data_IF_164441657145
#
_entry.id   IF_164441657145
#
_cell.length_a   1.000
_cell.length_b   1.000
_cell.length_c   1.000
_cell.angle_alpha   90.00
_cell.angle_beta   90.00
_cell.angle_gamma   90.00
#
_symmetry.space_group_name_H-M   'P 1'
#
loop_
_entity.id
_entity.type
_entity.pdbx_description
1 polymer ?
#
# COMPACT_ATOMS: atom_id res chain seq x y z
N UNK A 1 -12.30 -8.52 -10.98
CA UNK A 1 -11.24 -9.30 -11.81
C UNK A 1 -11.66 -7.90 -13.36
N UNK A 2 -10.25 -7.51 -13.65
CA UNK A 2 -10.48 -7.03 -15.40
C UNK A 2 -9.77 -8.08 -16.13
N UNK A 3 -10.22 -7.77 -17.60
CA UNK A 3 -10.05 -8.77 -18.39
C UNK A 3 -8.86 -8.10 -18.89
N UNK A 4 -7.01 -8.66 -19.43
CA UNK A 4 -6.13 -8.49 -20.37
C UNK A 4 -6.45 -8.55 -21.48
N UNK A 5 -6.76 -7.51 -22.28
CA UNK A 5 -6.45 -8.22 -24.32
C UNK A 5 -5.07 -7.90 -24.34
N UNK A 6 -4.42 -9.43 -24.68
CA UNK A 6 -3.41 -9.09 -25.32
C UNK A 6 -3.36 -9.09 -27.01
N UNK A 7 -2.74 -7.67 -27.20
CA UNK A 7 -3.24 -7.48 -28.23
C UNK A 7 -1.33 -8.19 -28.84
N UNK A 8 -1.53 -8.79 -29.88
CA UNK A 8 -0.70 -9.30 -30.53
C UNK A 8 0.20 -8.14 -31.24
N UNK A 9 1.53 -7.93 -31.19
CA UNK A 9 2.66 -7.18 -32.17
C UNK A 9 2.35 -8.35 -33.69
N UNK A 10 2.25 -7.18 -34.36
CA UNK A 10 2.46 -7.88 -35.67
C UNK A 10 3.83 -6.69 -36.63
N UNK A 11 4.77 -7.62 -36.12
CA UNK A 11 6.14 -7.55 -36.82
C UNK A 11 6.21 -7.96 -38.13
N UNK A 12 6.02 -7.37 -39.10
CA UNK A 12 5.93 -6.99 -40.09
C UNK A 12 6.16 -5.95 -41.11
N UNK A 13 7.51 -5.47 -41.25
CA UNK A 13 7.97 -4.08 -41.99
C UNK A 13 7.62 -4.75 -43.53
N UNK A 14 6.66 -4.60 -44.30
CA UNK A 14 6.32 -4.33 -45.61
C UNK A 14 6.70 -3.40 -46.20
N UNK A 15 8.32 -3.41 -46.54
CA UNK A 15 8.61 -2.54 -47.27
C UNK A 15 8.03 -2.62 -48.65
N UNK A 16 6.79 -1.71 -48.80
CA UNK A 16 6.03 -1.22 -50.49
C UNK A 16 7.54 -0.44 -50.74
N UNK A 17 8.02 -0.94 -51.61
CA UNK A 17 8.94 -0.36 -52.67
C UNK A 17 8.04 0.24 -53.47
N UNK A 18 7.39 1.47 -53.71
CA UNK A 18 6.48 1.77 -55.20
C UNK A 18 7.71 1.99 -56.01
N UNK A 19 6.85 0.96 -56.53
CA UNK A 19 7.17 1.20 -58.77
C UNK A 19 7.39 2.32 -58.91
N UNK A 20 8.71 3.08 -59.20
CA UNK A 20 8.29 4.44 -59.79
C UNK A 20 7.97 3.74 -61.25
N UNK A 21 7.06 4.22 -61.38
CA UNK A 21 7.28 3.69 -63.40
C UNK A 21 7.97 4.91 -63.86
N UNK A 22 9.23 4.39 -64.39
CA UNK A 22 9.78 5.59 -64.98
C UNK A 22 9.08 5.56 -66.50
N UNK A 23 7.89 6.18 -66.78
CA UNK A 23 7.87 6.75 -68.12
C UNK A 23 9.09 7.29 -68.62
N UNK A 24 9.73 6.43 -69.29
CA UNK A 24 10.56 6.89 -70.54
C UNK A 24 11.37 7.71 -70.71
N UNK A 25 12.48 8.15 -70.21
CA UNK A 25 13.10 9.49 -70.52
C UNK A 25 13.52 9.42 -72.36
N UNK A 26 12.87 10.35 -72.83
CA UNK A 26 13.69 10.08 -74.13
C UNK A 26 14.83 10.14 -74.13
N UNK A 27 15.57 9.49 -74.34
CA UNK A 27 16.67 9.45 -74.54
C UNK A 27 17.73 10.43 -76.42
N UNK A 28 17.45 11.85 -75.80
CA UNK A 28 17.88 12.93 -76.69
C UNK A 28 19.70 12.55 -76.86
N UNK A 29 19.78 11.49 -77.78
CA UNK A 29 21.12 11.51 -78.25
C UNK A 29 21.73 12.76 -78.85
N UNK A 30 22.98 13.04 -78.64
CA UNK A 30 23.76 14.29 -78.83
C UNK A 30 23.55 14.60 -80.44
N UNK A 31 23.57 13.17 -81.24
CA UNK A 31 23.40 12.95 -82.54
C UNK A 31 22.02 13.53 -83.33
N UNK A 32 20.70 13.76 -82.08
CA UNK A 32 19.89 14.49 -83.07
C UNK A 32 19.31 15.61 -82.86
N UNK A 33 20.32 15.94 -81.65
CA UNK A 33 20.37 17.89 -81.46
C UNK A 33 21.15 18.39 -83.00
N UNK A 34 21.93 17.80 -83.52
CA UNK A 34 22.35 18.35 -84.45
C UNK A 34 21.48 18.65 -85.66
N UNK A 35 20.77 17.32 -86.15
CA UNK A 35 19.85 17.44 -87.05
C UNK A 35 18.49 18.50 -86.81
N UNK A 36 18.07 18.34 -85.59
CA UNK A 36 17.10 19.58 -85.82
C UNK A 36 17.14 20.51 -84.30
N UNK A 37 17.39 21.55 -84.35
CA UNK A 37 18.03 22.46 -83.60
C UNK A 37 16.78 22.46 -82.68
N UNK A 38 15.59 22.83 -82.30
CA UNK A 38 14.53 22.96 -81.74
C UNK A 38 14.36 21.79 -81.16
N UNK A 39 14.15 20.12 -81.65
CA UNK A 39 14.36 19.22 -80.72
C UNK A 39 15.36 19.25 -79.76
N UNK A 40 16.16 19.81 -79.74
CA UNK A 40 17.77 19.97 -78.70
C UNK A 40 16.92 20.93 -77.48
N UNK A 41 15.94 22.27 -77.72
CA UNK A 41 15.87 22.99 -77.22
C UNK A 41 14.76 22.62 -75.87
N UNK A 42 13.78 21.57 -76.70
CA UNK A 42 12.98 21.00 -76.50
C UNK A 42 13.49 20.04 -74.98
N UNK A 43 14.59 19.30 -75.37
CA UNK A 43 14.83 18.45 -74.43
C UNK A 43 16.18 18.86 -73.01
N UNK A 44 16.50 20.19 -73.36
CA UNK A 44 16.76 21.31 -72.41
C UNK A 44 16.20 21.83 -71.65
N UNK A 45 14.54 22.10 -71.63
CA UNK A 45 13.42 22.57 -70.90
C UNK A 45 13.22 21.47 -70.00
N UNK A 46 12.91 20.39 -71.13
CA UNK A 46 12.20 19.11 -70.37
C UNK A 46 13.62 18.52 -69.29
N UNK A 47 14.75 18.31 -69.09
CA UNK A 47 15.43 17.74 -68.31
C UNK A 47 15.46 19.05 -67.36
N UNK A 48 15.41 20.53 -67.42
CA UNK A 48 15.36 21.49 -65.98
C UNK A 48 14.03 21.44 -65.76
N UNK A 49 12.68 20.76 -66.26
CA UNK A 49 11.67 20.54 -65.19
C UNK A 49 11.84 19.60 -64.97
N UNK A 50 12.37 18.22 -65.29
CA UNK A 50 12.94 17.05 -64.65
C UNK A 50 13.72 17.12 -63.30
N UNK A 51 14.83 17.87 -63.23
CA UNK A 51 15.44 18.85 -62.17
C UNK A 51 14.57 19.41 -61.31
N UNK A 52 13.43 20.24 -61.70
CA UNK A 52 12.85 21.01 -60.97
C UNK A 52 12.44 19.74 -59.72
N UNK A 53 11.57 19.02 -60.34
CA UNK A 53 10.18 17.71 -60.19
C UNK A 53 11.02 17.07 -58.94
N UNK A 54 12.63 16.61 -59.48
CA UNK A 54 13.73 15.75 -58.54
C UNK A 54 14.17 16.28 -57.22
N UNK A 55 14.13 17.98 -57.55
CA UNK A 55 14.88 18.57 -56.26
C UNK A 55 13.67 18.78 -55.16
N UNK A 56 12.20 19.05 -55.80
CA UNK A 56 11.05 19.64 -54.94
C UNK A 56 10.44 17.66 -54.41
N UNK A 57 11.03 16.83 -54.86
CA UNK A 57 10.75 15.14 -54.45
C UNK A 57 11.27 15.10 -53.15
N UNK A 58 12.83 15.52 -53.50
CA UNK A 58 14.08 15.43 -52.50
C UNK A 58 13.37 16.17 -51.52
N UNK A 59 13.26 17.82 -51.35
CA UNK A 59 13.06 18.31 -50.32
C UNK A 59 11.72 17.23 -49.59
N UNK A 60 10.70 17.00 -49.93
CA UNK A 60 9.81 16.45 -49.70
C UNK A 60 9.73 15.37 -48.74
N UNK A 61 10.63 14.36 -49.46
CA UNK A 61 10.92 12.86 -48.56
C UNK A 61 12.04 13.62 -47.20
N UNK A 62 12.89 14.57 -47.65
CA UNK A 62 13.76 15.07 -46.37
C UNK A 62 12.52 15.41 -45.68
N UNK A 63 11.56 16.31 -45.99
CA UNK A 63 10.54 16.96 -44.94
C UNK A 63 9.78 15.52 -43.85
N UNK A 64 9.57 14.82 -44.42
CA UNK A 64 8.59 13.47 -44.31
C UNK A 64 9.95 12.69 -43.36
N UNK A 65 11.07 12.33 -43.53
CA UNK A 65 12.22 11.75 -42.80
C UNK A 65 12.14 12.63 -41.88
N UNK A 66 12.43 13.91 -41.57
CA UNK A 66 12.95 14.92 -40.07
C UNK A 66 11.50 14.67 -39.28
N UNK A 67 10.33 14.85 -39.71
CA UNK A 67 9.02 14.64 -38.87
C UNK A 67 8.90 13.32 -38.20
N UNK A 68 9.02 12.19 -39.52
CA UNK A 68 9.23 10.61 -38.54
C UNK A 68 10.15 10.51 -37.74
N UNK A 69 11.54 11.21 -38.07
CA UNK A 69 12.57 11.28 -36.86
C UNK A 69 11.89 12.09 -35.29
N UNK A 70 11.31 13.24 -35.43
CA UNK A 70 11.00 13.86 -34.55
C UNK A 70 9.63 13.25 -33.70
N UNK A 71 8.68 12.14 -34.66
CA UNK A 71 7.94 11.11 -34.21
C UNK A 71 8.62 10.26 -33.06
N UNK A 72 9.27 10.03 -33.63
CA UNK A 72 10.09 8.69 -33.46
C UNK A 72 10.60 9.10 -31.72
N UNK A 73 11.75 9.88 -31.97
CA UNK A 73 11.94 10.96 -30.26
C UNK A 73 11.13 11.26 -29.20
N UNK A 74 9.41 11.72 -29.78
CA UNK A 74 8.91 11.99 -28.70
C UNK A 74 8.25 10.70 -28.15
N UNK A 75 8.04 9.56 -29.41
CA UNK A 75 7.86 8.24 -28.57
C UNK A 75 8.67 7.48 -27.56
N UNK A 76 10.15 7.93 -27.23
CA UNK A 76 11.02 7.59 -26.76
C UNK A 76 11.36 8.32 -25.33
N UNK A 77 10.75 9.64 -25.84
CA UNK A 77 10.50 10.51 -24.43
C UNK A 77 9.42 9.91 -23.48
N UNK A 78 8.36 9.47 -24.60
CA UNK A 78 6.84 8.93 -23.57
C UNK A 78 7.51 7.79 -22.85
N UNK A 79 8.23 6.86 -23.57
CA UNK A 79 8.56 5.47 -22.47
C UNK A 79 9.30 6.05 -21.16
N UNK A 80 10.06 6.37 -21.30
CA UNK A 80 10.96 7.13 -20.32
C UNK A 80 9.76 7.50 -18.70
N UNK A 81 8.77 8.41 -19.17
CA UNK A 81 7.52 8.86 -18.63
C UNK A 81 7.26 7.65 -17.69
N UNK A 82 6.53 6.69 -18.94
CA UNK A 82 5.93 5.61 -18.58
C UNK A 82 6.88 4.19 -17.41
N UNK A 83 8.27 4.57 -17.64
CA UNK A 83 9.28 3.67 -16.74
C UNK A 83 9.06 4.04 -15.47
N UNK A 84 9.01 5.78 -15.09
CA UNK A 84 8.93 6.32 -14.16
C UNK A 84 7.29 6.10 -13.21
N UNK A 85 6.51 5.76 -13.88
CA UNK A 85 4.96 5.51 -13.71
C UNK A 85 5.04 4.08 -13.31
N UNK A 86 5.97 3.44 -13.68
CA UNK A 86 6.04 1.46 -13.40
C UNK A 86 6.56 1.25 -12.18
N UNK A 87 7.77 2.25 -11.90
CA UNK A 87 8.94 1.69 -11.01
C UNK A 87 8.00 2.83 -9.88
N UNK A 88 7.10 3.42 -10.05
CA UNK A 88 6.32 4.54 -8.54
C UNK A 88 5.38 3.89 -8.36
N UNK A 89 4.87 2.80 -9.40
CA UNK A 89 3.45 1.56 -8.77
C UNK A 89 4.49 0.61 -8.17
N UNK A 90 4.95 0.18 -9.01
CA UNK A 90 5.98 -1.19 -8.60
C UNK A 90 6.47 -0.90 -6.60
N UNK A 91 7.05 -0.17 -6.20
CA UNK A 91 7.39 0.50 -5.24
C UNK A 91 6.11 0.83 -4.23
N UNK A 92 5.39 1.43 -4.46
CA UNK A 92 4.11 1.68 -3.88
C UNK A 92 3.34 -0.08 -2.96
N UNK A 93 2.72 -0.34 -4.67
CA UNK A 93 2.85 -1.89 -4.31
C UNK A 93 3.73 -3.24 -3.49
N UNK A 94 4.70 -2.80 -3.43
CA UNK A 94 5.66 -3.28 -2.47
C UNK A 94 5.56 -3.00 -1.17
N UNK A 95 5.33 -1.90 -0.96
CA UNK A 95 5.02 -1.12 0.09
C UNK A 95 3.42 -1.54 1.21
N UNK A 96 2.82 -2.04 0.31
CA UNK A 96 1.47 -2.24 0.26
C UNK A 96 0.91 -4.17 0.81
N UNK A 97 1.85 -4.71 -0.39
CA UNK A 97 2.76 -6.05 0.78
C UNK A 97 3.02 -6.11 1.76
N UNK A 98 3.84 -5.14 1.95
CA UNK A 98 4.78 -5.53 2.91
C UNK A 98 3.51 -5.29 4.48
N UNK A 99 2.94 -4.00 4.18
CA UNK A 99 2.41 -3.75 5.10
C UNK A 99 1.05 -4.66 5.65
N UNK A 100 0.14 -5.26 4.51
CA UNK A 100 -0.60 -6.49 4.63
C UNK A 100 0.18 -7.54 4.97
N UNK A 101 1.44 -8.38 4.82
CA UNK A 101 1.15 -9.25 5.49
C UNK A 101 1.72 -9.05 6.66
N UNK A 102 2.42 -7.91 7.17
CA UNK A 102 2.59 -7.46 8.96
C UNK A 102 1.05 -7.60 9.54
N UNK A 103 -0.05 -7.06 8.84
CA UNK A 103 -0.84 -6.63 9.35
C UNK A 103 -1.44 -8.81 9.28
N UNK A 104 -1.56 -9.39 8.74
CA UNK A 104 -1.91 -10.60 8.43
C UNK A 104 -1.20 -11.52 9.39
N UNK A 105 0.36 -11.65 10.05
CA UNK A 105 1.14 -12.05 10.69
C UNK A 105 0.82 -11.67 12.65
N UNK A 106 0.41 -10.29 12.58
CA UNK A 106 -0.21 -10.01 13.52
C UNK A 106 -1.61 -9.98 14.09
N UNK A 107 -2.60 -10.43 12.89
CA UNK A 107 -3.61 -10.88 13.22
C UNK A 107 -3.23 -12.78 13.29
N UNK A 108 -2.39 -13.63 13.00
CA UNK A 108 -2.21 -14.74 13.18
C UNK A 108 -2.22 -15.33 14.56
N UNK A 109 -1.03 -13.81 15.11
CA UNK A 109 -1.04 -13.24 16.65
C UNK A 109 -1.48 -13.41 17.57
N UNK A 110 -2.15 -12.77 17.24
CA UNK A 110 -3.67 -12.30 18.04
C UNK A 110 -4.60 -13.43 18.18
N UNK A 111 -4.84 -14.14 17.00
CA UNK A 111 -5.82 -15.18 16.75
C UNK A 111 -5.27 -16.89 17.08
N UNK A 112 -3.70 -16.51 18.09
CA UNK A 112 -3.39 -17.79 18.21
C UNK A 112 -4.07 -18.42 19.92
N UNK A 113 -5.11 -18.98 19.80
CA UNK A 113 -5.89 -19.20 20.85
C UNK A 113 -4.86 -19.46 22.48
N UNK A 114 -3.88 -20.35 22.10
CA UNK A 114 -2.75 -20.19 23.10
C UNK A 114 -2.20 -19.04 23.58
N UNK A 115 -2.20 -17.66 22.82
CA UNK A 115 -1.87 -16.01 23.73
C UNK A 115 -2.88 -15.81 24.11
N UNK A 116 -4.66 -15.46 23.53
CA UNK A 116 -5.71 -15.52 24.05
C UNK A 116 -5.77 -16.13 25.71
N UNK A 117 -5.83 -17.52 25.61
CA UNK A 117 -5.70 -18.03 26.56
C UNK A 117 -5.10 -17.60 27.42
N UNK A 118 -3.82 -17.50 27.26
CA UNK A 118 -2.83 -16.61 28.35
C UNK A 118 -3.22 -15.45 28.93
N UNK A 119 -3.43 -15.02 28.23
CA UNK A 119 -3.88 -13.38 28.52
C UNK A 119 -4.94 -13.65 29.13
N UNK A 120 -6.14 -14.17 29.39
CA UNK A 120 -7.32 -14.53 29.87
C UNK A 120 -7.12 -14.85 31.62
N UNK A 121 -6.07 -15.93 31.27
CA UNK A 121 -6.07 -16.78 32.98
C UNK A 121 -4.82 -15.54 33.44
N UNK A 122 -4.18 -14.75 32.83
CA UNK A 122 -3.54 -13.63 33.23
C UNK A 122 -4.47 -12.76 33.87
N UNK A 123 -5.32 -12.36 33.22
CA UNK A 123 -6.13 -11.44 33.83
C UNK A 123 -7.23 -11.99 34.54
N UNK A 124 -7.53 -13.06 34.68
CA UNK A 124 -8.34 -13.85 35.63
C UNK A 124 -7.33 -14.02 37.45
N UNK A 125 -6.35 -14.18 36.99
CA UNK A 125 -4.85 -14.33 37.82
C UNK A 125 -4.97 -13.11 38.69
N UNK A 126 -4.60 -11.77 38.17
CA UNK A 126 -4.73 -10.58 38.42
C UNK A 126 -6.10 -10.01 39.49
N UNK A 127 -7.31 -10.57 38.53
CA UNK A 127 -8.29 -9.75 39.17
C UNK A 127 -8.56 -10.80 41.10
N UNK A 128 -8.20 -12.32 40.73
CA UNK A 128 -8.47 -13.04 42.04
C UNK A 128 -7.44 -12.09 43.09
N UNK A 129 -5.80 -12.22 42.81
CA UNK A 129 -5.12 -11.29 43.24
C UNK A 129 -5.67 -10.15 43.93
N UNK A 130 -6.32 -9.17 43.42
CA UNK A 130 -7.44 -7.68 43.42
C UNK A 130 -8.22 -8.31 44.79
N UNK A 131 -9.01 -9.40 44.67
CA UNK A 131 -10.09 -8.96 45.16
C UNK A 131 -9.75 -10.22 46.20
N UNK A 132 -9.06 -10.83 46.52
CA UNK A 132 -8.51 -11.48 47.54
C UNK A 132 -7.49 -11.05 48.64
N UNK A 133 -6.87 -9.60 48.11
CA UNK A 133 -6.23 -9.23 49.07
C UNK A 133 -6.33 -7.89 49.26
N UNK A 134 -7.32 -7.61 49.40
CA UNK A 134 -8.17 -6.43 49.93
C UNK A 134 -7.97 -6.12 51.35
N UNK A 135 -7.87 -4.88 51.89
CA UNK A 135 -7.54 -4.47 53.09
C UNK A 135 -8.78 -4.94 54.27
N UNK A 136 -9.94 -5.34 53.91
CA UNK A 136 -11.12 -5.99 54.61
C UNK A 136 -10.22 -7.84 54.90
N UNK A 137 -9.76 -8.09 54.10
CA UNK A 137 -9.12 -9.64 54.34
C UNK A 137 -7.63 -9.74 55.09
N UNK A 138 -7.04 -8.66 54.54
CA UNK A 138 -5.92 -9.19 54.96
C UNK A 138 -5.14 -7.73 55.84
N UNK A 139 -5.89 -7.04 56.56
CA UNK A 139 -5.05 -6.11 57.47
C UNK A 139 -5.23 -6.57 58.88
N UNK A 140 -3.97 -6.04 59.55
CA UNK A 140 -3.21 -6.94 60.64
C UNK A 140 -4.43 -7.04 61.52
N UNK A 141 -4.74 -8.08 62.54
CA UNK A 141 -5.15 -7.56 63.62
C UNK A 141 -4.60 -6.64 64.77
N UNK A 142 -3.51 -6.90 64.19
CA UNK A 142 -3.28 -5.31 65.37
C UNK A 142 -3.48 -4.41 65.58
N UNK A 143 -4.07 -3.45 64.21
CA UNK A 143 -4.48 -2.45 63.82
C UNK A 143 -5.76 -2.32 64.52
N UNK A 144 -6.54 -3.23 65.45
CA UNK A 144 -7.27 -3.20 66.44
C UNK A 144 -7.23 -2.96 68.08
N UNK A 145 -6.15 -3.35 68.69
CA UNK A 145 -5.31 -3.41 69.54
C UNK A 145 -5.47 -1.91 70.23
N UNK A 146 -5.43 -0.91 69.74
CA UNK A 146 -5.57 0.57 70.21
C UNK A 146 -7.02 0.99 69.91
N UNK A 147 -7.97 0.10 69.36
CA UNK A 147 -9.07 0.20 69.82
C UNK A 147 -9.60 -0.26 71.41
N UNK A 148 -9.24 -1.18 71.89
CA UNK A 148 -9.65 -2.36 72.42
C UNK A 148 -9.72 -1.81 74.02
N UNK A 149 -9.38 -0.34 74.23
CA UNK A 149 -9.62 0.33 75.21
C UNK A 149 -10.76 1.95 75.34
N UNK A 150 -11.45 2.44 75.84
CA UNK A 150 -12.44 3.04 76.05
C UNK A 150 -11.61 4.46 75.98
N UNK A 151 -11.54 5.64 75.95
CA UNK A 151 -11.07 6.67 75.21
C UNK A 151 -11.24 7.49 76.82
N UNK A 152 -10.50 8.30 76.97
CA UNK A 152 -10.34 9.08 78.71
C UNK A 152 -11.59 9.63 79.28
N UNK A 153 -12.36 9.93 78.09
CA UNK A 153 -13.81 10.55 78.21
C UNK A 153 -15.36 10.14 77.65
N UNK A 154 -14.61 9.01 77.58
CA UNK A 154 -16.05 7.82 76.97
C UNK A 154 -16.71 7.36 78.21
N UNK A 155 -17.87 7.34 78.33
CA UNK A 155 -18.52 6.23 79.07
C UNK A 155 -18.31 4.64 78.64
N UNK A 156 -18.65 3.44 79.56
CA UNK A 156 -18.15 2.13 79.09
C UNK A 156 -19.33 1.97 78.24
N UNK A 157 -20.42 2.16 78.63
CA UNK A 157 -21.75 1.96 77.77
C UNK A 157 -21.60 2.28 76.38
N UNK A 158 -21.75 3.45 76.18
CA UNK A 158 -21.09 4.28 74.19
C UNK A 158 -20.10 3.65 74.30
N UNK A 159 -18.70 3.45 74.59
CA UNK A 159 -18.08 2.39 73.65
C UNK A 159 -17.96 1.08 73.18
N UNK A 160 -18.66 0.53 74.24
CA UNK A 160 -19.38 -1.20 73.95
C UNK A 160 -20.41 -1.33 72.96
N UNK A 161 -21.20 0.02 72.47
CA UNK A 161 -22.06 0.44 71.37
C UNK A 161 -21.41 0.52 70.57
N UNK A 162 -20.39 1.77 70.23
CA UNK A 162 -19.39 1.86 69.55
C UNK A 162 -18.68 0.63 68.50
N UNK A 163 -18.43 0.14 69.77
CA UNK A 163 -17.31 -1.00 69.48
C UNK A 163 -17.94 -2.48 68.94
N UNK A 164 -19.12 -2.52 68.68
CA UNK A 164 -20.13 -3.56 68.26
C UNK A 164 -20.64 -2.89 67.18
N UNK A 165 -20.90 -1.56 66.80
CA UNK A 165 -20.91 -1.23 64.99
C UNK A 165 -19.86 -1.12 64.74
N UNK A 166 -18.25 -0.84 64.98
CA UNK A 166 -17.42 -1.03 63.91
C UNK A 166 -16.78 -2.81 63.78
N UNK A 167 -16.82 -3.54 65.03
CA UNK A 167 -17.17 -4.60 64.58
C UNK A 167 -18.19 -5.21 63.51
N UNK A 168 -19.58 -4.99 63.41
CA UNK A 168 -20.21 -5.25 63.01
C UNK A 168 -20.26 -4.42 61.26
N UNK A 169 -19.73 -3.68 61.38
CA UNK A 169 -19.59 -3.29 59.98
C UNK A 169 -18.19 -4.06 59.15
N UNK A 170 -17.07 -3.71 60.06
CA UNK A 170 -16.27 -5.00 59.47
C UNK A 170 -16.19 -6.26 58.65
N UNK A 171 -16.94 -6.80 60.15
CA UNK A 171 -17.35 -8.23 59.41
C UNK A 171 -18.31 -8.71 58.64
N UNK A 172 -19.33 -7.35 58.12
CA UNK A 172 -19.96 -7.10 57.08
C UNK A 172 -19.29 -7.31 55.60
N UNK A 173 -17.91 -6.12 55.94
CA UNK A 173 -17.04 -6.08 55.01
C UNK A 173 -16.25 -6.82 54.22
N UNK A 174 -15.45 -8.06 55.88
CA UNK A 174 -15.08 -9.12 55.39
C UNK A 174 -15.80 -10.10 54.84
N UNK A 175 -16.83 -10.38 55.33
CA UNK A 175 -17.77 -11.35 54.61
C UNK A 175 -18.10 -11.03 52.79
N UNK A 176 -18.36 -10.50 53.09
CA UNK A 176 -18.70 -9.71 51.42
C UNK A 176 -17.59 -9.52 50.73
N UNK A 177 -16.63 -9.48 51.08
CA UNK A 177 -15.12 -9.40 50.39
C UNK A 177 -14.58 -11.18 50.39
N UNK A 178 -14.62 -11.85 51.62
CA UNK A 178 -14.43 -12.62 51.25
C UNK A 178 -15.01 -14.11 50.33
N UNK A 179 -16.59 -14.00 50.33
CA UNK A 179 -17.49 -14.41 49.77
C UNK A 179 -17.09 -13.97 47.77
N UNK A 180 -17.12 -12.96 47.94
CA UNK A 180 -15.96 -12.74 46.31
C UNK A 180 -14.79 -13.04 45.72
N UNK A 181 -13.78 -12.85 46.76
CA UNK A 181 -12.76 -13.82 46.55
C UNK A 181 -13.04 -15.40 46.60
N UNK A 182 -13.79 -16.11 47.39
CA UNK A 182 -14.02 -17.22 47.15
C UNK A 182 -14.55 -17.93 45.79
N UNK A 183 -15.79 -16.93 45.47
CA UNK A 183 -16.45 -16.93 44.17
C UNK A 183 -15.10 -17.21 42.71
N UNK A 184 -14.35 -16.32 43.05
CA UNK A 184 -13.18 -16.28 41.96
C UNK A 184 -12.19 -17.44 41.94
N UNK A 185 -11.93 -17.65 43.11
CA UNK A 185 -11.03 -18.44 43.69
C UNK A 185 -11.81 -20.18 42.60
N UNK A 186 -12.93 -20.65 42.83
CA UNK A 186 -13.85 -21.10 42.60
C UNK A 186 -13.98 -21.15 40.79
N UNK A 187 -14.25 -20.14 40.20
CA UNK A 187 -14.66 -19.86 38.79
C UNK A 187 -12.82 -20.10 38.00
N UNK A 188 -11.46 -20.15 38.91
CA UNK A 188 -10.27 -20.40 37.86
C UNK A 188 -10.14 -21.67 38.73
N UNK A 189 -10.18 -22.46 39.27
CA UNK A 189 -10.55 -23.69 39.66
C UNK A 189 -11.31 -24.72 38.51
N UNK A 190 -11.95 -24.12 37.98
CA UNK A 190 -12.77 -24.62 37.12
C UNK A 190 -12.77 -24.77 35.82
N UNK A 191 -11.72 -23.89 35.55
CA UNK A 191 -10.93 -23.21 34.26
C UNK A 191 -10.28 -24.33 33.96
#
# INVERSE_FOLDING_TARGET
SPKVWLGGLPCVCAFALHRSHSTGAAAVSSSKCMDDPESCASGVKQMAETARTITQEVHHELNATRKRFEKILKEFVGCNSLMSQVNSYRSSFATKVRSHTQCRQQQKADNDVTMMCKKVLSAAETNRTLLCERDSLTRATNDLVPLCKPAVKQSLGMWLEDMAEIFNIRYMEWKEDSAACQKEEVGLRAQ
#
